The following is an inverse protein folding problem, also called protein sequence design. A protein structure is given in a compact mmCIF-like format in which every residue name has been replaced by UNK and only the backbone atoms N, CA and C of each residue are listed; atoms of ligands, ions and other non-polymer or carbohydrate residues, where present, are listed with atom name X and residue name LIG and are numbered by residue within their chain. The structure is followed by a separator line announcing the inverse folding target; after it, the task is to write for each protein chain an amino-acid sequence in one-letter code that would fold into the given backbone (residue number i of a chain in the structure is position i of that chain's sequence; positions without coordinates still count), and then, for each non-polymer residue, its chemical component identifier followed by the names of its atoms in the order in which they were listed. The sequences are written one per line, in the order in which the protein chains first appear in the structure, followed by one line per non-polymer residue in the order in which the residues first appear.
data_IF_770176299909
#
_entry.id   IF_770176299909
#
_cell.length_a   1.000
_cell.length_b   1.000
_cell.length_c   1.000
_cell.angle_alpha   90.00
_cell.angle_beta   90.00
_cell.angle_gamma   90.00
#
_symmetry.space_group_name_H-M   'P 1'
#
loop_
_entity.id
_entity.type
_entity.pdbx_description
1 polymer ?
#
# COMPACT_ATOMS: atom_id res chain seq x y z
N UNK A 1 -1.92 8.10 5.40
CA UNK A 1 -0.71 7.93 5.40
C UNK A 1 -0.04 9.47 4.98
N UNK A 2 -0.45 9.54 3.87
CA UNK A 2 -0.09 10.98 3.39
C UNK A 2 -0.47 12.05 3.94
N UNK A 3 -1.78 12.38 4.16
CA UNK A 3 -2.27 13.25 5.38
C UNK A 3 -1.32 13.32 6.51
N UNK A 4 -1.22 12.26 7.19
CA UNK A 4 -0.34 12.01 8.62
C UNK A 4 0.77 12.91 8.44
N UNK A 5 1.39 12.17 7.18
CA UNK A 5 2.89 13.28 6.62
C UNK A 5 2.75 14.39 6.43
N UNK A 6 1.55 14.59 6.00
CA UNK A 6 2.40 16.59 5.63
C UNK A 6 1.98 17.22 7.20
N UNK A 7 1.76 16.99 8.42
CA UNK A 7 2.12 17.01 9.53
C UNK A 7 3.17 17.51 9.93
N UNK A 8 4.35 16.90 9.48
CA UNK A 8 5.59 17.04 9.59
C UNK A 8 6.30 17.70 8.77
N UNK A 9 5.37 18.51 7.82
CA UNK A 9 5.79 19.34 6.92
C UNK A 9 6.78 18.70 5.79
N UNK A 10 6.43 17.51 5.75
CA UNK A 10 6.95 16.41 4.11
C UNK A 10 6.34 16.82 2.97
N UNK A 11 6.75 16.80 2.26
CA UNK A 11 6.49 16.84 0.84
C UNK A 11 5.93 15.23 0.63
N UNK A 12 4.75 15.30 -0.09
CA UNK A 12 4.02 13.95 -0.28
C UNK A 12 3.50 13.90 -1.47
N UNK A 13 3.55 13.32 -2.31
CA UNK A 13 3.50 13.13 -3.85
C UNK A 13 2.49 11.61 -3.79
N UNK A 14 1.01 11.58 -4.53
CA UNK A 14 0.16 10.07 -4.35
C UNK A 14 -0.28 9.38 -5.75
N UNK A 15 0.21 8.23 -5.96
CA UNK A 15 0.02 7.70 -7.05
C UNK A 15 -1.37 6.80 -6.50
N UNK A 16 -2.43 6.95 -7.29
CA UNK A 16 -3.18 6.09 -7.16
C UNK A 16 -4.55 6.29 -8.01
N UNK A 17 -5.85 5.18 -8.14
CA UNK A 17 -6.79 5.79 -9.58
C UNK A 17 -8.30 5.54 -8.25
N UNK A 18 -8.88 6.57 -8.77
CA UNK A 18 -10.35 6.98 -8.62
C UNK A 18 -11.40 6.80 -9.14
N UNK A 19 -12.41 6.86 -8.95
CA UNK A 19 -13.40 7.11 -9.91
C UNK A 19 -14.05 8.35 -10.04
N UNK A 20 -15.36 8.10 -11.38
CA UNK A 20 -15.93 10.01 -11.01
C UNK A 20 -16.81 10.13 -9.75
N UNK A 21 -17.17 9.16 -8.80
CA UNK A 21 -17.64 8.93 -7.54
C UNK A 21 -17.10 9.37 -6.32
N UNK A 22 -16.03 9.88 -6.67
CA UNK A 22 -14.61 9.93 -5.39
C UNK A 22 -15.02 11.77 -5.28
N UNK A 23 -15.56 12.00 -4.12
CA UNK A 23 -15.98 13.65 -3.75
C UNK A 23 -14.63 14.39 -3.87
N UNK A 24 -15.12 15.61 -4.39
CA UNK A 24 -14.07 16.76 -4.67
C UNK A 24 -14.02 17.26 -3.21
N UNK A 25 -14.51 16.85 -2.34
CA UNK A 25 -14.69 17.75 -1.32
C UNK A 25 -13.09 17.03 -0.58
N UNK A 26 -13.04 15.48 -0.72
CA UNK A 26 -11.98 14.74 -0.10
C UNK A 26 -10.36 15.05 -1.36
N UNK A 27 -10.73 15.38 -1.91
CA UNK A 27 -9.43 15.84 -3.11
C UNK A 27 -8.97 17.44 -2.97
N UNK A 28 -9.95 18.05 -2.42
CA UNK A 28 -9.59 19.27 -1.63
C UNK A 28 -9.20 19.44 -0.74
N UNK A 29 -9.00 18.43 -0.05
CA UNK A 29 -8.80 18.51 1.64
C UNK A 29 -7.15 18.03 1.50
N UNK A 30 -6.54 17.01 0.48
CA UNK A 30 -5.82 16.36 0.20
C UNK A 30 -4.74 17.82 -0.30
N UNK A 31 -5.43 18.62 -1.42
CA UNK A 31 -4.49 19.60 -2.08
C UNK A 31 -4.22 20.78 -1.06
N UNK A 32 -5.16 21.23 0.16
CA UNK A 32 -5.16 22.15 1.18
C UNK A 32 -3.80 21.84 2.02
N UNK A 33 -3.55 20.57 1.99
CA UNK A 33 -2.86 19.95 3.04
C UNK A 33 -1.26 19.36 2.49
N UNK A 34 -1.06 20.27 0.95
CA UNK A 34 -0.11 20.17 0.62
C UNK A 34 0.39 19.14 -0.36
N UNK A 35 -0.36 18.22 -0.48
CA UNK A 35 -0.37 16.78 -1.19
C UNK A 35 -0.52 17.09 -2.68
N UNK A 36 0.86 16.12 -3.16
CA UNK A 36 0.85 16.61 -4.73
C UNK A 36 0.27 15.36 -5.41
N UNK A 37 -0.89 15.21 -5.84
CA UNK A 37 -2.09 14.91 -6.67
C UNK A 37 -1.44 14.04 -8.22
N UNK A 38 -0.88 14.47 -8.67
CA UNK A 38 -0.74 14.77 -10.15
C UNK A 38 -0.34 12.32 -10.82
N UNK A 39 -0.22 12.14 -9.54
CA UNK A 39 -0.10 10.38 -9.91
C UNK A 39 -1.04 9.89 -9.42
N UNK A 40 -2.60 11.15 -9.29
CA UNK A 40 -4.03 10.34 -9.11
C UNK A 40 -4.75 10.40 -10.31
N UNK A 41 -5.00 9.04 -10.76
CA UNK A 41 -5.61 9.28 -12.16
C UNK A 41 -7.30 9.11 -11.76
N UNK A 42 -8.25 9.62 -12.64
CA UNK A 42 -8.89 9.86 -12.25
C UNK A 42 -10.47 8.86 -13.48
N UNK A 43 -10.65 7.54 -13.83
CA UNK A 43 -11.84 7.00 -14.74
C UNK A 43 -13.01 8.14 -14.31
N UNK A 44 -13.74 8.16 -15.49
CA UNK A 44 -15.01 8.93 -15.98
C UNK A 44 -15.24 7.55 -16.05
N UNK A 45 -16.80 7.81 -15.51
CA UNK A 45 -18.18 7.08 -15.57
C UNK A 45 -18.16 5.73 -14.69
N UNK A 46 -16.46 5.57 -14.11
CA UNK A 46 -16.15 4.54 -13.51
C UNK A 46 -16.52 4.62 -11.44
N UNK A 47 -16.30 3.43 -11.24
CA UNK A 47 -16.65 3.83 -9.68
C UNK A 47 -14.98 3.59 -8.97
N UNK A 48 -15.23 4.31 -7.57
CA UNK A 48 -14.05 4.20 -6.98
C UNK A 48 -14.03 2.52 -6.36
N UNK A 49 -13.07 2.04 -5.42
CA UNK A 49 -12.61 1.21 -4.91
C UNK A 49 -13.41 1.03 -3.69
N UNK A 50 -14.51 0.20 -3.14
CA UNK A 50 -15.14 0.12 -2.31
C UNK A 50 -14.91 -0.51 -1.47
N UNK A 51 -14.54 -0.69 -0.13
CA UNK A 51 -14.62 -2.04 1.22
C UNK A 51 -15.56 -1.74 1.98
N UNK A 52 -16.33 -2.82 2.38
CA UNK A 52 -17.20 -2.85 3.85
C UNK A 52 -16.59 -3.48 4.84
N UNK A 53 -16.72 -3.31 6.26
CA UNK A 53 -16.29 -4.71 7.03
C UNK A 53 -16.89 -3.65 8.41
N UNK A 54 -17.29 -5.09 9.31
CA UNK A 54 -17.63 -4.97 10.20
C UNK A 54 -16.40 -5.38 11.45
N UNK A 55 -15.99 -4.29 12.48
CA UNK A 55 -14.72 -4.83 13.10
C UNK A 55 -15.62 -5.51 14.42
N UNK A 56 -15.06 -6.38 15.27
CA UNK A 56 -15.70 -6.71 16.42
C UNK A 56 -15.62 -6.14 17.72
N UNK A 57 -15.69 -6.02 18.62
CA UNK A 57 -16.33 -5.85 19.92
C UNK A 57 -14.47 -5.59 20.74
N UNK A 58 -13.76 -6.69 20.07
CA UNK A 58 -11.66 -6.76 20.25
C UNK A 58 -11.09 -5.30 19.63
N UNK A 59 -11.76 -5.13 18.70
CA UNK A 59 -11.40 -3.80 17.75
C UNK A 59 -10.24 -4.34 16.90
N UNK A 60 -9.96 -5.67 16.93
CA UNK A 60 -8.70 -6.09 16.32
C UNK A 60 -9.17 -6.96 15.07
N UNK A 61 -9.97 -7.97 15.52
CA UNK A 61 -11.28 -9.06 14.48
C UNK A 61 -11.96 -8.07 13.56
N UNK A 62 -12.03 -8.56 12.33
CA UNK A 62 -13.10 -7.82 11.11
C UNK A 62 -13.68 -8.77 10.15
N UNK A 63 -14.69 -8.70 9.72
CA UNK A 63 -15.26 -9.17 8.69
C UNK A 63 -15.65 -8.17 7.96
N UNK A 64 -14.96 -8.66 6.33
CA UNK A 64 -15.37 -7.98 5.11
C UNK A 64 -16.84 -8.36 4.71
N UNK A 65 -17.48 -7.50 4.62
CA UNK A 65 -18.75 -7.53 4.12
C UNK A 65 -18.93 -7.31 2.68
N UNK A 66 -18.23 -6.50 2.31
CA UNK A 66 -18.74 -5.97 0.77
C UNK A 66 -16.98 -5.39 0.25
N UNK A 67 -16.84 -5.94 -1.02
CA UNK A 67 -15.56 -5.37 -1.57
C UNK A 67 -15.61 -5.11 -3.15
N UNK A 68 -15.56 -4.10 -3.21
CA UNK A 68 -15.67 -4.20 -5.31
C UNK A 68 -14.62 -3.03 -5.44
N UNK A 69 -13.33 -4.22 -6.24
CA UNK A 69 -12.39 -3.58 -6.88
C UNK A 69 -12.68 -2.24 -7.94
N UNK A 70 -13.43 -2.34 -8.40
CA UNK A 70 -13.93 -1.34 -9.39
C UNK A 70 -12.80 -0.79 -10.13
N UNK A 71 -12.42 0.20 -10.20
CA UNK A 71 -11.08 1.30 -10.87
C UNK A 71 -9.66 0.17 -10.50
N UNK A 72 -9.77 0.33 -9.61
CA UNK A 72 -8.53 -1.20 -9.10
C UNK A 72 -8.27 -2.09 -10.71
N UNK A 73 -9.39 -2.80 -10.82
CA UNK A 73 -8.95 -3.64 -11.91
C UNK A 73 -8.57 -2.93 -13.35
N UNK A 74 -8.42 -1.48 -13.66
CA UNK A 74 -8.01 -1.42 -14.51
C UNK A 74 -6.53 -0.12 -14.20
N UNK A 75 -6.49 -0.36 -12.94
CA UNK A 75 -4.88 0.85 -12.61
C UNK A 75 -4.05 0.09 -13.09
N UNK A 76 -3.27 1.00 -13.92
CA UNK A 76 -1.69 0.84 -14.47
C UNK A 76 -1.23 2.18 -13.74
N UNK A 77 -0.37 1.93 -12.83
CA UNK A 77 0.00 3.08 -11.92
C UNK A 77 1.43 3.75 -13.44
N UNK A 78 1.51 4.94 -13.55
CA UNK A 78 2.42 5.83 -14.07
C UNK A 78 3.25 6.86 -12.43
N UNK A 79 4.19 6.24 -12.50
CA UNK A 79 5.14 7.51 -11.96
C UNK A 79 5.23 8.93 -12.14
N UNK A 80 4.97 9.82 -11.65
CA UNK A 80 5.33 11.29 -12.27
C UNK A 80 6.57 11.68 -12.22
N UNK A 81 7.27 12.08 -13.08
CA UNK A 81 8.73 12.69 -12.77
C UNK A 81 9.49 13.05 -11.97
N UNK A 82 8.75 13.67 -11.57
CA UNK A 82 9.07 14.70 -9.87
C UNK A 82 8.99 13.09 -8.96
N UNK A 83 8.15 12.40 -9.14
CA UNK A 83 8.60 11.35 -7.94
C UNK A 83 9.36 10.48 -8.35
N UNK A 84 9.62 10.21 -9.56
CA UNK A 84 10.46 8.81 -9.62
C UNK A 84 12.34 8.97 -9.07
N UNK A 85 12.23 9.69 -8.22
CA UNK A 85 13.66 10.19 -7.36
C UNK A 85 13.62 10.65 -6.17
N UNK A 86 12.07 10.23 -5.24
CA UNK A 86 11.75 9.92 -4.26
C UNK A 86 12.94 9.07 -3.44
N UNK A 87 12.75 9.98 -1.78
CA UNK A 87 13.99 8.91 -1.02
C UNK A 87 13.20 7.88 0.01
N UNK A 88 11.69 8.42 -0.14
CA UNK A 88 11.07 7.13 0.61
C UNK A 88 9.63 6.95 -0.29
N UNK A 89 9.44 5.93 -0.57
CA UNK A 89 8.28 5.25 -1.04
C UNK A 89 7.13 4.10 -0.31
N UNK A 90 6.06 4.32 0.32
CA UNK A 90 5.48 3.83 0.85
C UNK A 90 4.62 3.27 0.06
N UNK A 91 4.54 1.72 -0.42
CA UNK A 91 3.27 0.93 -0.61
C UNK A 91 2.78 0.60 -0.27
N UNK A 92 1.39 0.86 -0.20
CA UNK A 92 0.12 1.09 0.60
C UNK A 92 -0.44 -0.93 0.25
N UNK A 93 -1.27 -1.01 0.66
CA UNK A 93 -2.05 -2.38 0.17
C UNK A 93 -2.93 -2.40 -1.30
N UNK A 94 -2.31 -2.76 -2.38
CA UNK A 94 -2.68 -3.20 -3.10
C UNK A 94 -2.03 -4.38 -3.87
N UNK A 95 -2.34 -4.71 -4.91
CA UNK A 95 -1.58 -5.92 -5.76
C UNK A 95 -0.39 -5.98 -5.71
N UNK A 96 0.18 -6.95 -5.57
CA UNK A 96 1.92 -6.67 -5.08
C UNK A 96 2.53 -6.29 -6.90
N UNK A 97 1.95 -6.97 -8.06
CA UNK A 97 2.18 -6.77 -9.32
C UNK A 97 1.88 -4.82 -9.86
N UNK A 98 1.14 -4.25 -8.90
CA UNK A 98 1.00 -2.74 -9.10
C UNK A 98 1.62 -2.37 -8.34
N UNK A 99 2.77 -2.85 -6.96
CA UNK A 99 3.40 -2.22 -6.22
C UNK A 99 4.98 -1.86 -6.69
N UNK A 100 5.48 -3.74 -7.41
CA UNK A 100 6.20 -3.39 -8.46
C UNK A 100 6.44 -2.58 -8.90
N UNK A 101 5.55 -2.37 -10.31
CA UNK A 101 5.57 -1.25 -10.85
C UNK A 101 5.92 -0.40 -10.69
N UNK A 102 5.55 0.07 -9.56
CA UNK A 102 5.67 1.52 -8.65
C UNK A 102 7.41 1.47 -8.66
N UNK A 103 7.83 0.59 -8.65
CA UNK A 103 9.09 0.86 -7.88
C UNK A 103 10.03 0.16 -9.35
N UNK A 104 9.39 -0.40 -10.19
CA UNK A 104 9.56 -0.57 -11.63
C UNK A 104 10.79 0.75 -12.16
N UNK A 105 9.28 1.87 -11.78
CA UNK A 105 9.91 3.39 -12.75
C UNK A 105 10.15 4.05 -12.15
N UNK A 106 10.92 3.61 -10.99
CA UNK A 106 11.76 4.44 -9.82
C UNK A 106 13.51 4.45 -10.71
N UNK A 107 13.81 6.06 -10.81
CA UNK A 107 15.07 5.78 -11.38
C UNK A 107 16.20 5.69 -10.68
N UNK A 108 15.78 5.83 -9.83
CA UNK A 108 16.97 4.79 -8.44
C UNK A 108 15.78 4.39 -7.38
N UNK A 109 16.99 3.84 -6.74
CA UNK A 109 16.29 3.21 -5.80
C UNK A 109 16.05 3.93 -4.47
N UNK A 110 15.08 4.14 -4.01
CA UNK A 110 14.69 4.78 -2.92
C UNK A 110 15.76 4.72 -1.66
N UNK A 111 15.75 5.44 -0.60
CA UNK A 111 16.54 5.59 0.45
C UNK A 111 16.21 4.22 1.42
N UNK A 112 14.48 4.43 1.16
CA UNK A 112 13.62 3.71 2.50
C UNK A 112 12.47 3.65 1.54
N UNK A 113 12.16 1.92 1.37
CA UNK A 113 10.72 1.58 0.37
C UNK A 113 9.98 0.61 2.14
N UNK A 114 8.92 1.04 2.29
CA UNK A 114 7.75 0.63 3.44
C UNK A 114 6.84 -0.03 2.33
N UNK A 115 6.72 -1.12 2.86
CA UNK A 115 5.40 -1.85 2.41
C UNK A 115 4.12 -2.21 3.43
N UNK A 116 2.97 -2.10 3.07
CA UNK A 116 1.97 -2.63 3.88
C UNK A 116 1.28 -4.29 3.07
N UNK A 117 0.78 -5.14 3.13
CA UNK A 117 -0.14 -5.90 2.53
C UNK A 117 -1.37 -6.50 3.58
N UNK A 118 -1.77 -7.73 2.49
CA UNK A 118 -3.20 -8.30 3.80
C UNK A 118 -3.43 -9.33 3.30
N UNK A 119 -4.35 -10.37 3.66
CA UNK A 119 -4.17 -11.74 3.92
C UNK A 119 -4.94 -11.96 2.24
N UNK A 120 -4.82 -11.60 1.42
CA UNK A 120 -5.85 -11.97 0.41
C UNK A 120 -4.71 -11.81 -0.70
N UNK A 121 -3.73 -11.36 -0.88
CA UNK A 121 -2.36 -10.77 -1.25
C UNK A 121 -1.47 -12.35 -0.90
N UNK A 122 -1.27 -12.17 0.32
CA UNK A 122 -0.55 -13.41 0.84
C UNK A 122 -1.12 -14.90 0.06
N UNK A 123 -2.51 -15.20 0.12
CA UNK A 123 -3.17 -16.45 -0.22
C UNK A 123 -2.72 -16.24 -1.43
N UNK A 124 -3.03 -15.21 -2.42
CA UNK A 124 -3.68 -15.41 -4.20
C UNK A 124 -2.34 -14.85 -4.98
N UNK A 125 -1.61 -13.99 -4.32
CA UNK A 125 -0.29 -13.59 -5.07
C UNK A 125 1.28 -13.61 -4.78
N UNK A 126 1.08 -15.29 -3.87
CA UNK A 126 2.22 -14.98 -2.84
C UNK A 126 3.62 -14.80 -3.98
N UNK A 127 3.71 -15.14 -4.98
CA UNK A 127 5.06 -15.27 -5.58
C UNK A 127 5.72 -13.89 -5.44
N UNK A 128 4.77 -13.54 -6.08
CA UNK A 128 4.76 -11.71 -6.54
C UNK A 128 5.42 -10.99 -5.44
N UNK A 129 4.50 -11.35 -4.04
CA UNK A 129 4.74 -10.86 -3.17
C UNK A 129 5.80 -11.01 -2.23
N UNK A 130 6.71 -12.19 -2.65
CA UNK A 130 7.72 -12.59 -1.98
C UNK A 130 8.78 -11.68 -2.34
N UNK A 131 8.92 -11.39 -3.94
CA UNK A 131 9.56 -10.93 -5.44
C UNK A 131 9.51 -9.06 -4.08
N UNK A 132 8.62 -9.03 -4.06
CA UNK A 132 8.30 -7.65 -3.72
C UNK A 132 9.18 -7.13 -2.39
N UNK A 133 8.41 -8.21 -1.01
CA UNK A 133 9.40 -8.68 -0.09
C UNK A 133 10.44 -8.28 0.04
N UNK A 134 11.31 -8.72 -1.13
CA UNK A 134 12.90 -9.07 -1.15
C UNK A 134 13.18 -7.87 -1.79
N UNK A 135 12.39 -7.24 -1.79
CA UNK A 135 12.94 -5.44 -2.36
C UNK A 135 12.88 -4.22 -1.57
N UNK A 136 11.94 -4.97 -0.42
CA UNK A 136 11.74 -3.51 0.57
C UNK A 136 12.65 -3.26 1.55
N UNK A 137 12.61 -2.47 2.36
CA UNK A 137 13.42 -2.13 3.18
C UNK A 137 12.78 -2.47 4.77
N UNK A 138 11.23 -1.90 4.80
CA UNK A 138 10.43 -1.83 6.07
C UNK A 138 9.30 -2.82 5.55
N UNK A 139 8.77 -4.15 6.23
CA UNK A 139 7.35 -4.44 5.78
C UNK A 139 7.12 -4.12 7.28
N UNK A 140 5.44 -3.86 7.12
CA UNK A 140 4.75 -3.08 8.29
C UNK A 140 3.63 -4.18 8.21
N UNK A 141 2.91 -5.49 8.59
CA UNK A 141 2.20 -5.90 8.79
C UNK A 141 1.27 -6.59 10.16
N UNK A 142 -0.23 -7.07 10.36
CA UNK A 142 -0.29 -7.00 11.35
C UNK A 142 -0.03 -8.69 11.71
N UNK A 143 -0.13 -9.61 13.12
CA UNK A 143 -0.01 -10.09 13.98
C UNK A 143 -0.36 -11.52 12.55
N UNK A 144 -1.78 -11.49 12.56
CA UNK A 144 -2.38 -12.53 11.68
C UNK A 144 -1.68 -12.55 10.24
N UNK A 145 -1.29 -11.72 9.32
CA UNK A 145 -0.89 -11.37 8.59
C UNK A 145 0.82 -12.36 8.48
N UNK A 146 1.93 -11.85 10.09
CA UNK A 146 2.81 -12.07 10.04
C UNK A 146 2.96 -13.94 10.08
N UNK A 147 1.86 -14.38 10.78
CA UNK A 147 1.51 -15.93 11.28
C UNK A 147 0.95 -16.76 9.66
N UNK A 148 0.28 -15.90 9.01
CA UNK A 148 0.32 -16.27 7.59
C UNK A 148 1.53 -16.64 6.51
N UNK A 149 2.14 -15.68 6.60
CA UNK A 149 3.08 -15.39 5.46
C UNK A 149 4.36 -16.59 5.95
N UNK A 150 4.70 -16.84 7.30
CA UNK A 150 5.43 -17.66 7.65
C UNK A 150 5.44 -18.87 8.72
N UNK A 151 4.14 -19.23 8.65
CA UNK A 151 3.34 -20.06 8.97
C UNK A 151 4.10 -20.48 10.70
N UNK A 152 4.69 -19.52 11.52
CA UNK A 152 5.06 -19.52 12.78
C UNK A 152 4.14 -19.10 13.22
N UNK A 153 3.40 -19.46 14.83
CA UNK A 153 3.41 -19.19 15.99
C UNK A 153 3.55 -18.28 16.55
N UNK A 154 4.79 -17.81 16.84
CA UNK A 154 5.82 -17.05 17.87
C UNK A 154 5.51 -15.77 16.47
N UNK A 155 5.23 -14.77 17.08
CA UNK A 155 5.93 -13.65 16.00
C UNK A 155 7.21 -12.99 15.81
N UNK A 156 8.21 -13.57 17.11
CA UNK A 156 9.88 -13.18 17.20
C UNK A 156 9.71 -14.35 16.15
N UNK A 157 9.88 -15.68 15.91
CA UNK A 157 10.53 -16.25 14.66
C UNK A 157 10.16 -15.97 13.32
N UNK A 158 8.54 -15.31 13.53
CA UNK A 158 7.86 -14.98 11.94
C UNK A 158 8.44 -13.81 11.63
N UNK A 159 8.88 -12.77 12.74
CA UNK A 159 9.67 -11.46 12.26
C UNK A 159 11.15 -12.07 11.93
N UNK A 160 11.56 -13.09 12.28
CA UNK A 160 13.03 -13.21 11.89
C UNK A 160 12.92 -13.93 10.39
N UNK A 161 12.04 -14.44 10.33
CA UNK A 161 11.75 -15.29 9.08
C UNK A 161 11.72 -14.76 7.53
N UNK A 162 10.48 -13.59 8.11
CA UNK A 162 10.40 -12.41 7.37
C UNK A 162 11.92 -11.13 7.17
N UNK A 163 12.51 -11.02 8.12
CA UNK A 163 13.59 -10.38 7.92
C UNK A 163 15.04 -11.36 7.10
N UNK A 164 14.82 -12.71 7.04
CA UNK A 164 15.08 -13.40 6.21
C UNK A 164 14.63 -13.42 4.50
N UNK A 165 13.55 -13.12 4.47
CA UNK A 165 12.97 -12.79 3.06
C UNK A 165 13.74 -11.14 2.01
N UNK A 166 13.98 -10.34 2.97
CA UNK A 166 14.88 -9.32 2.70
C UNK A 166 14.71 -7.99 3.20
N UNK A 167 13.85 -7.61 3.86
CA UNK A 167 13.65 -6.53 5.08
C UNK A 167 14.26 -6.19 5.89
N UNK A 168 14.89 -5.27 6.42
CA UNK A 168 15.97 -4.53 7.20
C UNK A 168 14.84 -4.24 8.58
N UNK A 169 13.83 -4.29 8.40
CA UNK A 169 13.43 -4.13 9.87
C UNK A 169 11.64 -4.73 9.44
N UNK A 170 11.25 -5.38 10.45
CA UNK A 170 10.00 -6.24 10.71
C UNK A 170 8.97 -5.10 11.55
N UNK A 171 8.00 -5.03 11.12
CA UNK A 171 6.97 -3.99 12.63
C UNK A 171 5.70 -4.92 12.35
N UNK A 172 5.37 -5.82 12.84
CA UNK A 172 4.30 -6.52 13.64
C UNK A 172 2.95 -5.90 14.56
#
# INVERSE_FOLDING_TARGET
IGLAASHFNTECGLISIIGSDFEEEHLNLLKEKNLNLEGVEQLQGEKTFFWSGKYHNDLNTRTTLDTKLNVLTKFQPKVPENFKNSSVVLLGNLDPNIQLEVLNQMDKKPDLIVMDTMNFWIESYREKLDELIARVDVISINDEEARQLTQKHSLVEAAKDLQAMGPKYVVI
#
